data_IF_010840074341
#
_entry.id   IF_010840074341
#
_cell.length_a   1.000
_cell.length_b   1.000
_cell.length_c   1.000
_cell.angle_alpha   90.00
_cell.angle_beta   90.00
_cell.angle_gamma   90.00
#
_symmetry.space_group_name_H-M   'P 1'
#
loop_
_entity.id
_entity.type
_entity.pdbx_description
1 polymer ?
#
# COMPACT_ATOMS: atom_id res chain seq x y z
N UNK A 1 -38.67 59.86 -26.26
CA UNK A 1 -39.73 59.22 -25.42
C UNK A 1 -38.73 58.62 -25.18
N UNK A 2 -38.54 59.07 -23.16
CA UNK A 2 -38.02 57.65 -22.49
C UNK A 2 -38.78 57.52 -21.19
N UNK A 3 -39.17 56.52 -20.99
CA UNK A 3 -40.41 55.83 -19.45
C UNK A 3 -38.75 55.37 -18.62
N UNK A 4 -39.02 55.91 -17.13
CA UNK A 4 -38.01 55.46 -16.20
C UNK A 4 -38.82 54.28 -15.83
N UNK A 5 -37.62 52.98 -15.16
CA UNK A 5 -37.78 52.00 -14.90
C UNK A 5 -37.69 52.57 -12.72
N UNK A 6 -39.06 52.26 -12.62
CA UNK A 6 -39.28 52.29 -11.09
C UNK A 6 -38.75 51.18 -10.21
N UNK A 7 -37.41 51.16 -9.52
CA UNK A 7 -36.83 50.03 -8.68
C UNK A 7 -37.46 50.06 -7.12
N UNK A 8 -38.19 49.32 -6.58
CA UNK A 8 -38.90 49.43 -5.43
C UNK A 8 -38.44 48.44 -3.95
N UNK A 9 -37.45 49.05 -2.81
CA UNK A 9 -37.08 48.47 -1.76
C UNK A 9 -37.67 47.30 -1.53
N UNK A 10 -36.34 46.23 -0.82
CA UNK A 10 -37.24 45.59 -0.24
C UNK A 10 -37.36 45.50 1.70
N UNK A 11 -38.79 45.16 1.84
CA UNK A 11 -39.09 44.93 2.77
C UNK A 11 -38.69 44.55 4.71
N UNK A 12 -38.04 44.86 5.14
CA UNK A 12 -37.38 43.90 6.48
C UNK A 12 -38.61 43.81 7.23
N UNK A 13 -38.78 42.37 7.50
CA UNK A 13 -39.69 41.64 8.42
C UNK A 13 -39.29 41.58 10.04
N UNK A 14 -39.23 42.33 10.89
CA UNK A 14 -39.21 42.38 12.48
C UNK A 14 -39.88 41.38 12.93
N UNK A 15 -38.93 40.52 13.40
CA UNK A 15 -39.83 39.18 14.13
C UNK A 15 -39.46 39.61 15.67
N UNK A 16 -40.53 39.79 16.02
CA UNK A 16 -40.25 40.67 18.16
C UNK A 16 -40.21 38.88 18.81
N UNK A 17 -39.37 38.90 19.86
CA UNK A 17 -38.76 37.82 20.22
C UNK A 17 -39.84 37.88 21.63
N UNK A 18 -40.55 36.66 21.71
CA UNK A 18 -41.85 36.64 23.33
C UNK A 18 -40.78 36.55 24.40
N UNK A 19 -40.27 36.85 25.40
CA UNK A 19 -39.91 36.30 26.50
C UNK A 19 -40.98 35.70 27.55
N UNK A 20 -40.69 34.41 27.81
CA UNK A 20 -41.76 33.52 29.02
C UNK A 20 -40.99 33.35 29.76
N UNK A 21 -41.03 34.47 30.87
CA UNK A 21 -40.60 34.06 32.34
C UNK A 21 -41.56 32.80 32.86
N UNK A 22 -41.35 32.41 33.77
CA UNK A 22 -42.54 30.84 34.27
C UNK A 22 -41.40 30.46 35.72
N UNK A 23 -41.78 31.23 36.31
CA UNK A 23 -41.64 31.42 38.30
C UNK A 23 -41.48 30.07 38.76
N UNK A 24 -41.14 29.77 39.51
CA UNK A 24 -40.16 28.69 40.14
C UNK A 24 -41.58 28.19 41.48
N UNK A 25 -41.65 26.62 41.70
CA UNK A 25 -42.24 26.35 42.90
C UNK A 25 -41.20 25.23 43.38
N UNK A 26 -40.12 25.53 44.54
CA UNK A 26 -39.68 24.23 45.27
C UNK A 26 -40.89 23.49 46.03
N UNK A 27 -40.51 21.75 46.08
CA UNK A 27 -41.31 21.29 47.21
C UNK A 27 -39.88 20.44 47.66
N UNK A 28 -39.57 20.75 49.07
CA UNK A 28 -39.35 19.63 49.77
C UNK A 28 -39.84 18.97 50.35
N UNK A 29 -39.56 17.66 50.64
CA UNK A 29 -40.44 16.66 51.16
C UNK A 29 -39.60 15.84 52.05
N UNK A 30 -39.06 15.28 53.38
CA UNK A 30 -38.75 14.22 53.53
C UNK A 30 -38.98 12.80 53.74
N UNK A 31 -38.33 11.94 53.98
CA UNK A 31 -38.12 10.77 54.88
C UNK A 31 -37.18 9.72 54.57
N UNK A 32 -36.26 10.07 55.14
CA UNK A 32 -36.13 8.84 56.18
C UNK A 32 -35.80 7.12 55.64
N UNK A 33 -34.99 6.41 55.74
CA UNK A 33 -35.03 5.30 56.42
C UNK A 33 -34.91 3.91 55.40
N UNK A 34 -33.54 3.65 55.23
CA UNK A 34 -32.94 2.21 55.54
C UNK A 34 -32.39 1.54 55.23
N UNK A 35 -31.19 1.77 56.07
CA UNK A 35 -29.78 1.06 55.77
C UNK A 35 -30.14 -0.70 55.99
N UNK A 36 -29.22 -1.28 54.91
CA UNK A 36 -29.02 -2.65 54.60
C UNK A 36 -27.60 -2.46 54.13
N UNK A 37 -26.59 -2.89 54.94
CA UNK A 37 -25.16 -2.94 54.87
C UNK A 37 -25.12 -4.13 54.41
N UNK A 38 -24.47 -4.78 53.38
CA UNK A 38 -23.89 -6.46 53.04
C UNK A 38 -22.70 -6.39 53.83
N UNK A 39 -22.63 -7.72 53.91
CA UNK A 39 -21.04 -8.09 55.05
C UNK A 39 -19.99 -8.19 54.07
N UNK A 40 -18.86 -7.74 54.66
CA UNK A 40 -17.80 -7.67 54.02
C UNK A 40 -17.15 -9.44 53.88
N UNK A 41 -16.39 -9.26 52.45
CA UNK A 41 -15.83 -10.44 51.97
C UNK A 41 -14.43 -10.52 52.34
N UNK A 42 -14.35 -11.52 53.09
CA UNK A 42 -13.06 -12.14 53.50
C UNK A 42 -12.17 -12.26 52.54
N UNK A 43 -10.54 -12.10 52.52
CA UNK A 43 -10.01 -12.41 51.38
C UNK A 43 -9.60 -13.48 51.72
N UNK A 44 -9.44 -14.76 50.42
CA UNK A 44 -8.81 -15.96 50.38
C UNK A 44 -7.65 -15.92 50.43
N UNK A 45 -6.89 -16.74 51.59
CA UNK A 45 -5.50 -16.79 51.49
C UNK A 45 -4.83 -17.52 50.67
N UNK A 46 -3.30 -17.04 50.28
CA UNK A 46 -3.13 -17.97 48.92
C UNK A 46 -2.05 -18.93 49.67
N UNK A 47 -2.52 -20.10 49.32
CA UNK A 47 -1.91 -21.46 49.29
C UNK A 47 -0.26 -21.46 48.76
N UNK A 48 0.47 -21.74 49.72
CA UNK A 48 1.76 -21.87 49.09
C UNK A 48 2.06 -23.58 48.76
N UNK A 49 2.88 -24.14 47.75
CA UNK A 49 3.02 -25.12 47.24
C UNK A 49 3.78 -26.23 48.31
N UNK A 50 3.85 -27.18 48.80
CA UNK A 50 4.40 -28.33 49.54
C UNK A 50 5.25 -28.56 49.06
N UNK A 51 6.25 -28.79 49.18
CA UNK A 51 7.75 -29.57 48.97
C UNK A 51 7.86 -31.49 49.66
N UNK A 52 7.81 -31.99 48.77
CA UNK A 52 7.98 -33.23 49.40
C UNK A 52 8.92 -34.21 48.58
N UNK A 53 10.03 -34.17 48.48
CA UNK A 53 11.03 -35.78 48.92
C UNK A 53 11.67 -36.42 47.64
N UNK A 54 13.20 -35.93 47.62
CA UNK A 54 13.99 -37.03 47.19
C UNK A 54 14.03 -38.11 47.36
N UNK A 55 14.14 -38.98 46.60
CA UNK A 55 15.14 -40.40 46.62
C UNK A 55 15.83 -40.73 45.62
N UNK A 56 17.40 -40.74 46.41
CA UNK A 56 18.84 -40.81 45.52
C UNK A 56 18.33 -42.72 45.05
N UNK A 57 18.91 -43.42 44.25
CA UNK A 57 20.09 -44.41 44.17
C UNK A 57 20.13 -44.15 42.93
N UNK A 58 21.63 -44.25 43.08
CA UNK A 58 22.96 -45.45 43.04
C UNK A 58 23.18 -46.23 41.69
N UNK A 59 24.20 -45.75 41.21
CA UNK A 59 25.29 -46.72 41.19
C UNK A 59 25.21 -47.93 40.20
N UNK A 60 25.56 -48.17 39.12
CA UNK A 60 26.58 -48.81 38.79
C UNK A 60 26.98 -49.09 37.42
N UNK A 61 28.72 -48.87 37.22
CA UNK A 61 29.23 -48.42 35.97
C UNK A 61 29.51 -49.90 35.11
N UNK A 62 29.66 -50.15 33.82
CA UNK A 62 30.33 -51.54 33.11
C UNK A 62 31.43 -50.85 32.08
N UNK A 63 32.19 -51.03 31.96
CA UNK A 63 33.46 -50.80 31.63
C UNK A 63 33.27 -51.67 30.01
N UNK A 64 34.01 -50.59 29.14
CA UNK A 64 35.37 -50.71 28.57
C UNK A 64 35.60 -52.12 27.49
N UNK A 65 35.86 -51.91 26.47
CA UNK A 65 36.96 -52.36 25.61
C UNK A 65 36.60 -52.49 24.18
N UNK A 66 37.46 -52.14 23.24
CA UNK A 66 38.10 -52.38 21.90
C UNK A 66 37.42 -51.40 20.85
N UNK A 67 38.02 -51.05 19.86
CA UNK A 67 39.84 -50.86 19.58
C UNK A 67 39.68 -50.02 18.42
N UNK A 68 40.79 -49.41 18.18
CA UNK A 68 41.09 -48.55 17.10
C UNK A 68 40.85 -49.01 16.10
N UNK A 69 40.29 -48.33 15.14
CA UNK A 69 40.86 -47.67 13.22
C UNK A 69 40.58 -46.28 13.24
N UNK A 70 42.00 -46.02 12.58
CA UNK A 70 41.81 -44.31 12.29
C UNK A 70 41.68 -44.53 10.67
N UNK A 71 40.71 -44.04 10.34
CA UNK A 71 40.60 -43.77 8.70
C UNK A 71 40.60 -41.87 8.78
N UNK A 72 41.45 -41.45 8.41
CA UNK A 72 41.40 -39.93 8.06
C UNK A 72 40.67 -39.64 6.90
N UNK A 73 39.84 -39.26 6.72
CA UNK A 73 38.81 -38.09 5.99
C UNK A 73 38.90 -37.03 6.41
N UNK A 74 39.37 -36.30 5.42
CA UNK A 74 39.79 -34.76 4.95
C UNK A 74 38.25 -34.55 5.11
N UNK A 75 38.31 -32.82 5.38
CA UNK A 75 37.03 -31.91 5.51
C UNK A 75 36.04 -32.13 4.66
N UNK A 76 35.03 -32.45 4.63
CA UNK A 76 33.89 -32.51 3.73
C UNK A 76 33.10 -31.42 4.13
N UNK A 77 33.27 -31.05 2.28
CA UNK A 77 32.81 -29.47 1.74
C UNK A 77 31.69 -30.16 2.05
N UNK A 78 30.64 -28.91 2.77
CA UNK A 78 29.45 -28.86 2.52
C UNK A 78 29.03 -28.57 1.28
N UNK A 79 28.43 -28.89 0.44
CA UNK A 79 27.89 -28.33 -1.08
C UNK A 79 26.85 -27.26 -0.42
N UNK A 80 26.62 -26.08 -1.47
CA UNK A 80 25.96 -25.34 -1.40
C UNK A 80 24.46 -25.99 -1.62
N UNK A 81 23.56 -25.42 -1.24
CA UNK A 81 22.36 -26.14 -1.23
C UNK A 81 21.64 -25.72 -2.80
N UNK A 82 22.02 -24.70 -3.40
CA UNK A 82 22.09 -24.40 -4.94
C UNK A 82 23.10 -24.93 -5.96
N UNK A 83 23.83 -25.38 -5.41
CA UNK A 83 24.72 -26.68 -6.28
C UNK A 83 24.20 -27.77 -6.73
N UNK A 84 23.73 -28.30 -5.23
CA UNK A 84 22.57 -29.48 -5.33
C UNK A 84 21.11 -29.13 -6.26
N UNK A 85 20.88 -28.22 -6.04
CA UNK A 85 19.51 -27.99 -7.00
C UNK A 85 20.07 -27.28 -8.25
N UNK A 86 21.22 -27.51 -9.08
CA UNK A 86 21.76 -27.08 -10.42
C UNK A 86 21.93 -28.54 -10.94
N UNK A 87 22.85 -29.26 -10.26
CA UNK A 87 23.06 -31.14 -10.47
C UNK A 87 21.40 -31.45 -10.94
N UNK A 88 20.64 -31.08 -10.17
CA UNK A 88 19.30 -31.87 -10.19
C UNK A 88 18.66 -31.45 -11.23
N UNK A 89 18.59 -30.04 -11.43
CA UNK A 89 17.98 -29.25 -12.82
C UNK A 89 18.69 -29.79 -13.92
N UNK A 90 19.99 -30.53 -14.12
CA UNK A 90 20.86 -30.89 -14.98
C UNK A 90 20.41 -32.13 -15.49
N UNK A 91 20.48 -32.66 -14.52
CA UNK A 91 20.15 -34.43 -14.40
C UNK A 91 18.75 -34.33 -15.57
N UNK A 92 17.55 -33.51 -14.93
CA UNK A 92 16.66 -33.91 -15.57
C UNK A 92 16.20 -32.96 -16.80
N UNK A 93 16.64 -31.89 -16.94
CA UNK A 93 16.97 -31.41 -18.65
C UNK A 93 18.13 -32.37 -19.56
N UNK A 94 18.48 -33.13 -19.15
CA UNK A 94 19.31 -34.42 -20.29
C UNK A 94 20.59 -33.47 -20.79
N UNK A 95 21.00 -32.31 -20.34
CA UNK A 95 22.12 -31.31 -20.87
C UNK A 95 23.85 -32.20 -20.21
N UNK A 96 24.15 -32.32 -21.51
CA UNK A 96 25.01 -33.09 -21.80
C UNK A 96 26.13 -32.25 -20.96
N UNK A 97 27.26 -33.13 -20.63
CA UNK A 97 28.65 -32.60 -19.22
C UNK A 97 29.04 -31.42 -20.56
N UNK A 98 29.13 -29.98 -19.57
CA UNK A 98 29.58 -29.12 -20.08
C UNK A 98 31.41 -29.54 -20.46
N UNK A 99 32.18 -28.78 -21.74
CA UNK A 99 33.40 -28.95 -21.41
C UNK A 99 34.09 -27.52 -20.86
N UNK A 100 35.23 -28.26 -20.19
CA UNK A 100 35.94 -27.71 -19.33
C UNK A 100 36.22 -25.79 -20.25
N UNK A 101 36.22 -24.97 -19.37
CA UNK A 101 36.75 -23.77 -19.13
C UNK A 101 38.06 -23.32 -19.70
N UNK A 102 38.46 -23.32 -20.60
CA UNK A 102 39.62 -22.94 -21.62
C UNK A 102 39.39 -21.01 -21.42
N UNK A 103 40.63 -20.57 -20.60
CA UNK A 103 40.60 -19.03 -20.68
C UNK A 103 40.24 -18.12 -21.82
N UNK A 104 39.93 -17.31 -21.34
CA UNK A 104 39.45 -15.70 -23.09
C UNK A 104 40.33 -15.63 -23.30
N UNK A 105 40.79 -15.84 -24.71
CA UNK A 105 41.75 -15.31 -25.47
C UNK A 105 40.61 -13.96 -25.74
N UNK A 106 41.87 -12.57 -25.66
CA UNK A 106 41.61 -11.57 -25.65
C UNK A 106 41.08 -10.90 -26.91
N UNK A 107 40.48 -10.93 -27.94
CA UNK A 107 40.65 -10.61 -29.01
C UNK A 107 40.73 -8.99 -29.00
N UNK A 108 42.48 -8.52 -29.58
CA UNK A 108 42.53 -7.10 -29.90
C UNK A 108 42.31 -6.70 -31.40
N UNK A 109 40.82 -5.42 -31.28
CA UNK A 109 40.40 -5.27 -32.50
C UNK A 109 41.83 -3.67 -32.77
N UNK A 110 42.37 -4.13 -33.87
CA UNK A 110 42.96 -2.75 -34.45
C UNK A 110 42.81 -2.53 -35.66
N UNK A 111 41.82 -1.68 -35.52
CA UNK A 111 41.62 -0.70 -37.20
C UNK A 111 42.50 0.01 -37.60
N UNK A 112 42.86 -0.62 -38.68
CA UNK A 112 43.34 -0.27 -39.88
C UNK A 112 42.28 0.94 -40.82
N UNK A 113 43.01 1.90 -40.84
CA UNK A 113 42.48 2.96 -41.98
C UNK A 113 43.09 3.11 -42.60
N UNK A 114 42.93 2.72 -43.74
CA UNK A 114 43.25 3.64 -44.77
C UNK A 114 43.63 4.75 -45.87
N UNK A 115 44.76 5.78 -45.79
CA UNK A 115 44.71 7.15 -45.59
C UNK A 115 45.22 7.06 -47.81
N UNK A 116 44.18 7.52 -48.15
CA UNK A 116 44.25 7.33 -49.58
C UNK A 116 44.09 9.82 -50.02
N UNK A 117 45.17 9.92 -50.04
CA UNK A 117 45.43 11.19 -50.66
C UNK A 117 45.13 11.14 -52.70
N UNK A 118 44.30 12.08 -52.63
CA UNK A 118 43.79 12.47 -54.00
C UNK A 118 43.43 14.34 -54.38
N UNK A 119 44.42 14.61 -54.25
CA UNK A 119 44.24 16.25 -54.92
C UNK A 119 43.33 16.72 -55.65
N UNK A 120 43.41 18.11 -55.96
CA UNK A 120 41.96 18.46 -55.73
C UNK A 120 41.22 18.74 -57.51
N UNK A 121 40.32 18.79 -57.71
CA UNK A 121 39.48 18.89 -58.80
C UNK A 121 38.43 20.00 -58.55
N UNK A 122 38.22 21.02 -58.91
CA UNK A 122 37.70 21.97 -58.52
C UNK A 122 36.73 22.11 -59.94
N UNK A 123 35.32 22.79 -59.50
CA UNK A 123 34.27 22.89 -60.92
C UNK A 123 33.48 21.63 -61.64
N UNK A 124 32.79 21.07 -60.81
CA UNK A 124 31.01 20.52 -60.90
C UNK A 124 30.13 20.28 -59.65
N UNK A 125 29.90 21.26 -59.09
CA UNK A 125 28.85 21.13 -57.71
C UNK A 125 27.72 22.08 -57.44
N UNK A 126 27.11 22.77 -58.24
CA UNK A 126 26.55 23.54 -57.92
C UNK A 126 24.78 22.88 -58.82
N UNK A 127 24.71 21.83 -59.63
CA UNK A 127 23.11 21.80 -59.96
C UNK A 127 22.64 20.83 -58.79
N UNK A 128 23.17 19.78 -58.11
CA UNK A 128 22.83 18.34 -57.12
C UNK A 128 22.46 19.24 -55.97
N UNK A 129 22.57 20.08 -55.31
CA UNK A 129 22.58 20.52 -53.80
C UNK A 129 21.36 21.05 -53.67
N UNK A 130 20.38 21.21 -54.80
CA UNK A 130 18.81 21.93 -54.94
C UNK A 130 17.87 20.72 -54.79
N UNK A 131 18.52 19.51 -55.23
CA UNK A 131 17.46 18.02 -54.99
C UNK A 131 17.70 17.48 -53.84
N UNK A 132 18.63 17.36 -53.24
CA UNK A 132 19.11 17.18 -52.30
C UNK A 132 18.38 17.35 -50.98
N UNK A 133 18.17 18.61 -50.66
CA UNK A 133 17.69 19.71 -49.72
C UNK A 133 15.99 19.08 -49.85
N UNK A 134 15.74 18.88 -50.83
CA UNK A 134 13.87 19.21 -50.90
C UNK A 134 13.67 17.76 -50.26
N UNK A 135 14.73 16.01 -50.81
CA UNK A 135 14.06 15.06 -50.34
C UNK A 135 14.49 14.74 -49.02
N UNK A 136 15.44 15.67 -48.16
CA UNK A 136 15.81 15.16 -47.07
C UNK A 136 14.28 15.77 -45.95
N UNK A 137 14.25 17.04 -46.67
CA UNK A 137 13.12 17.64 -46.23
C UNK A 137 12.30 17.13 -45.94
N UNK A 138 11.71 16.16 -47.50
CA UNK A 138 10.29 15.31 -47.60
C UNK A 138 10.61 14.11 -46.79
N UNK A 139 11.64 13.39 -46.52
CA UNK A 139 11.81 12.46 -45.52
C UNK A 139 11.71 12.81 -44.24
N UNK A 140 12.24 14.13 -43.93
CA UNK A 140 11.97 14.66 -42.33
C UNK A 140 10.65 15.51 -42.28
N UNK A 141 9.57 15.50 -43.21
CA UNK A 141 8.21 15.64 -43.06
C UNK A 141 7.28 14.26 -42.88
N UNK A 142 8.39 13.33 -44.22
CA UNK A 142 7.23 12.10 -43.56
C UNK A 142 7.88 10.99 -42.49
N UNK A 143 8.70 11.73 -41.75
CA UNK A 143 9.55 11.28 -40.52
C UNK A 143 8.46 11.94 -39.08
N UNK A 144 7.41 12.70 -39.66
CA UNK A 144 6.92 13.54 -38.54
C UNK A 144 5.60 13.54 -38.84
N UNK A 145 5.04 12.64 -39.66
CA UNK A 145 3.67 12.05 -39.85
C UNK A 145 3.19 10.57 -40.02
N UNK A 146 4.76 9.81 -39.37
CA UNK A 146 4.55 8.41 -38.82
C UNK A 146 5.06 8.75 -37.40
N UNK A 147 4.46 9.95 -36.61
CA UNK A 147 4.28 9.51 -35.39
C UNK A 147 3.38 8.29 -34.98
N UNK A 148 3.70 7.17 -34.37
CA UNK A 148 2.76 5.97 -33.96
C UNK A 148 1.88 6.99 -33.03
N UNK A 149 -0.07 6.35 -33.40
CA UNK A 149 -0.49 7.02 -32.71
C UNK A 149 -0.84 6.71 -31.80
N UNK A 150 -0.66 8.15 -31.15
CA UNK A 150 -0.50 8.28 -29.51
C UNK A 150 -0.78 7.08 -28.65
N UNK A 151 -0.41 6.45 -28.47
CA UNK A 151 -0.01 4.93 -27.47
C UNK A 151 -0.90 5.89 -26.20
N UNK A 152 -2.18 5.14 -26.47
CA UNK A 152 -3.61 5.81 -25.15
C UNK A 152 -2.88 6.13 -23.73
N UNK A 153 -2.28 7.25 -23.28
CA UNK A 153 -1.33 7.54 -22.83
C UNK A 153 -1.96 6.65 -21.27
N UNK A 154 -1.12 6.34 -20.36
CA UNK A 154 -1.45 4.99 -19.49
C UNK A 154 -1.19 5.96 -18.31
N UNK A 155 -1.93 6.01 -17.30
CA UNK A 155 -1.69 6.96 -16.25
C UNK A 155 -0.55 6.40 -15.32
N UNK A 156 -0.28 7.27 -14.46
CA UNK A 156 1.12 6.97 -13.70
C UNK A 156 1.15 7.76 -12.78
N UNK A 157 2.11 7.87 -11.66
CA UNK A 157 2.16 8.82 -10.44
C UNK A 157 3.09 9.89 -10.90
N UNK A 158 3.85 9.46 -12.33
CA UNK A 158 5.31 10.77 -12.53
C UNK A 158 5.07 10.73 -13.91
N UNK A 159 6.08 11.95 -14.11
CA UNK A 159 5.79 12.50 -16.14
C UNK A 159 4.63 12.75 -16.18
N UNK A 160 4.52 12.93 -17.57
CA UNK A 160 3.09 13.03 -18.48
C UNK A 160 2.00 12.08 -17.95
N UNK A 161 2.25 11.32 -17.46
CA UNK A 161 1.26 10.11 -16.91
C UNK A 161 0.45 11.10 -15.55
N UNK A 162 1.18 11.76 -14.97
CA UNK A 162 1.20 11.69 -13.58
C UNK A 162 -0.26 12.69 -12.88
N UNK A 163 -0.41 12.89 -11.60
CA UNK A 163 -1.30 13.14 -11.03
C UNK A 163 -2.29 14.46 -11.62
N UNK A 164 -1.17 15.30 -11.88
CA UNK A 164 -2.22 16.09 -12.78
C UNK A 164 -2.66 16.21 -14.39
N UNK A 165 -2.29 15.23 -14.62
CA UNK A 165 -2.86 15.25 -16.22
C UNK A 165 -3.87 13.85 -16.06
N UNK A 166 -4.06 13.46 -15.15
CA UNK A 166 -5.26 12.68 -15.39
C UNK A 166 -6.55 12.60 -15.63
N UNK A 167 -7.14 13.88 -14.93
CA UNK A 167 -8.49 14.52 -15.33
C UNK A 167 -8.45 14.63 -17.32
N UNK A 168 -7.57 15.25 -17.87
CA UNK A 168 -7.30 15.12 -19.40
C UNK A 168 -7.45 13.76 -20.17
N UNK A 169 -6.69 12.86 -19.42
CA UNK A 169 -6.19 12.01 -20.00
C UNK A 169 -7.60 11.17 -20.59
N UNK A 170 -8.72 10.46 -19.88
CA UNK A 170 -10.09 10.27 -20.20
C UNK A 170 -11.22 11.46 -19.40
N UNK A 171 -12.10 11.19 -20.21
CA UNK A 171 -13.42 11.79 -19.79
C UNK A 171 -13.65 11.03 -18.33
N UNK A 172 -13.84 9.93 -18.32
CA UNK A 172 -14.35 8.90 -17.26
C UNK A 172 -13.60 9.23 -15.96
N UNK A 173 -12.07 10.39 -16.37
CA UNK A 173 -11.14 10.67 -15.42
C UNK A 173 -11.35 12.21 -14.85
N UNK A 174 -12.39 12.68 -15.27
CA UNK A 174 -12.38 14.33 -14.84
C UNK A 174 -12.96 14.11 -12.96
N UNK A 175 -12.88 13.98 -12.44
CA UNK A 175 -13.69 13.73 -11.32
C UNK A 175 -12.08 14.02 -10.53
N UNK A 176 -10.60 13.46 -11.03
CA UNK A 176 -9.56 13.82 -10.69
C UNK A 176 -9.36 15.17 -10.25
N UNK A 177 -9.42 16.34 -11.19
CA UNK A 177 -9.43 17.37 -11.01
C UNK A 177 -10.69 18.49 -10.74
N UNK A 178 -12.26 18.00 -10.71
CA UNK A 178 -13.16 18.70 -10.59
C UNK A 178 -13.65 18.23 -9.25
N UNK A 179 -13.33 17.02 -8.79
CA UNK A 179 -14.26 16.66 -7.39
C UNK A 179 -13.73 17.32 -6.42
N UNK A 180 -14.51 17.67 -5.51
CA UNK A 180 -14.51 18.50 -3.84
C UNK A 180 -14.12 17.46 -3.12
N UNK A 181 -14.29 15.88 -3.24
CA UNK A 181 -13.98 15.40 -1.53
C UNK A 181 -13.14 14.26 -2.23
N UNK A 182 -11.73 14.57 -3.15
CA UNK A 182 -10.75 13.83 -3.09
C UNK A 182 -9.62 13.38 -2.23
N UNK A 183 -9.18 12.16 -2.06
CA UNK A 183 -8.30 11.34 -1.47
C UNK A 183 -7.46 11.44 -2.05
N UNK A 184 -5.84 11.56 -1.34
CA UNK A 184 -5.93 11.51 0.16
C UNK A 184 -6.02 12.96 0.64
N UNK A 185 -5.77 13.07 1.84
CA UNK A 185 -5.55 14.29 2.78
C UNK A 185 -5.26 14.28 4.11
N UNK A 186 -4.23 15.64 4.31
CA UNK A 186 -3.96 15.78 5.35
C UNK A 186 -4.87 15.97 6.57
N UNK A 187 -5.10 15.02 7.43
CA UNK A 187 -6.18 14.59 8.70
C UNK A 187 -5.78 15.61 9.64
N UNK A 188 -6.11 16.92 9.61
CA UNK A 188 -6.60 17.66 10.64
C UNK A 188 -7.72 17.69 11.65
N UNK A 189 -7.21 18.66 12.93
CA UNK A 189 -8.41 19.18 13.64
C UNK A 189 -9.84 18.04 13.48
N UNK A 190 -9.41 17.00 13.49
CA UNK A 190 -10.65 15.43 13.98
C UNK A 190 -11.30 16.01 14.94
N UNK A 191 -13.16 16.19 14.98
CA UNK A 191 -13.78 16.10 15.93
C UNK A 191 -14.05 15.02 16.32
N UNK A 192 -13.18 15.15 18.12
CA UNK A 192 -13.65 14.12 18.53
C UNK A 192 -14.87 13.79 19.20
N UNK A 193 -15.06 12.47 18.61
CA UNK A 193 -16.48 11.98 18.82
C UNK A 193 -16.64 10.28 19.80
N UNK A 194 -17.76 9.93 20.49
CA UNK A 194 -17.56 8.70 20.22
C UNK A 194 -18.45 8.00 19.14
N UNK A 195 -17.54 7.00 18.17
CA UNK A 195 -17.69 6.27 17.22
C UNK A 195 -17.87 5.05 17.37
N UNK A 196 -18.11 4.15 16.89
CA UNK A 196 -18.93 2.53 16.93
C UNK A 196 -17.19 2.27 16.46
N UNK A 197 -16.71 0.98 17.34
CA UNK A 197 -15.43 0.83 16.71
C UNK A 197 -15.50 -0.27 15.39
N UNK A 198 -14.96 0.02 14.81
CA UNK A 198 -15.19 -1.16 13.50
C UNK A 198 -14.91 -2.75 13.88
N UNK A 199 -16.06 -2.62 13.89
CA UNK A 199 -16.03 -4.66 13.59
C UNK A 199 -15.29 -5.17 12.52
N UNK A 200 -14.30 -5.79 12.80
CA UNK A 200 -13.35 -6.66 11.53
C UNK A 200 -13.49 -8.07 12.10
N UNK A 201 -14.59 -8.73 11.05
CA UNK A 201 -15.01 -10.40 11.02
C UNK A 201 -13.89 -10.88 9.55
N UNK A 202 -12.62 -10.96 10.06
CA UNK A 202 -11.63 -11.26 9.02
C UNK A 202 -11.15 -12.94 9.12
N UNK A 203 -10.79 -13.62 8.46
CA UNK A 203 -10.55 -15.03 9.07
C UNK A 203 -9.32 -15.47 7.68
N UNK A 204 -8.28 -16.42 8.25
CA UNK A 204 -7.39 -16.78 7.78
C UNK A 204 -8.06 -17.14 6.18
N UNK A 205 -7.40 -16.73 5.09
CA UNK A 205 -7.78 -16.80 3.77
C UNK A 205 -6.96 -17.02 3.10
N UNK A 206 -6.93 -18.04 1.99
CA UNK A 206 -5.96 -17.71 0.67
C UNK A 206 -6.09 -16.35 -0.01
N UNK A 207 -4.72 -16.15 -0.43
CA UNK A 207 -4.86 -14.95 -1.23
C UNK A 207 -3.71 -14.93 -2.64
N UNK A 208 -3.85 -13.94 -3.77
CA UNK A 208 -3.11 -14.05 -4.86
C UNK A 208 -2.38 -12.67 -4.51
N UNK A 209 -0.93 -12.49 -5.25
CA UNK A 209 -0.24 -11.32 -5.17
C UNK A 209 -0.24 -10.48 -6.64
N UNK A 210 -0.46 -9.86 -7.03
CA UNK A 210 -0.29 -9.48 -8.75
C UNK A 210 0.44 -7.74 -8.33
N UNK A 211 1.23 -7.73 -9.56
CA UNK A 211 1.94 -6.22 -10.04
C UNK A 211 1.24 -5.87 -11.35
N UNK A 212 0.15 -5.09 -10.28
CA UNK A 212 -0.89 -4.57 -11.49
C UNK A 212 0.13 -3.46 -12.46
N UNK A 213 1.05 -3.12 -12.09
CA UNK A 213 1.82 -2.23 -12.84
C UNK A 213 1.83 -0.83 -12.69
N UNK A 214 1.08 -0.36 -10.94
CA UNK A 214 0.75 1.02 -10.02
C UNK A 214 1.00 0.44 -8.34
N UNK A 215 0.87 -0.92 -8.40
CA UNK A 215 0.98 -1.60 -6.63
C UNK A 215 1.91 -2.63 -7.18
N UNK A 216 1.41 -3.25 -5.62
CA UNK A 216 1.43 -4.59 -5.19
C UNK A 216 0.47 -4.88 -4.94
N UNK A 217 -0.56 -5.34 -5.38
CA UNK A 217 -2.08 -5.90 -4.65
C UNK A 217 -2.03 -7.21 -4.16
N UNK A 218 -2.93 -7.49 -3.26
CA UNK A 218 -3.19 -8.62 -3.25
C UNK A 218 -4.87 -8.97 -3.15
N UNK A 219 -5.18 -9.91 -3.63
CA UNK A 219 -6.71 -10.30 -4.02
C UNK A 219 -6.95 -11.54 -2.95
N UNK A 220 -7.98 -10.83 -1.75
CA UNK A 220 -8.11 -12.49 -0.55
C UNK A 220 -9.37 -13.09 -0.95
N UNK A 221 -9.07 -13.91 -0.30
CA UNK A 221 -10.45 -15.06 -0.75
C UNK A 221 -11.49 -14.52 0.07
N UNK A 222 -12.66 -14.60 -0.62
CA UNK A 222 -14.14 -14.31 -0.10
C UNK A 222 -14.60 -14.81 1.46
N UNK A 223 -15.22 -13.98 2.37
CA UNK A 223 -15.37 -13.90 3.68
C UNK A 223 -14.80 -13.28 4.90
N UNK A 224 -14.15 -12.28 4.12
CA UNK A 224 -13.29 -11.24 5.09
C UNK A 224 -14.45 -10.09 4.64
N UNK A 225 -15.19 -9.97 6.16
CA UNK A 225 -15.76 -8.24 6.23
C UNK A 225 -15.28 -6.85 7.40
N UNK A 226 -15.68 -6.14 7.43
CA UNK A 226 -15.90 -5.03 8.48
C UNK A 226 -17.69 -4.85 8.34
N UNK A 227 -17.60 -4.50 9.59
CA UNK A 227 -18.93 -3.77 9.75
C UNK A 227 -18.50 -2.27 10.38
N UNK A 228 -19.36 -1.26 10.29
CA UNK A 228 -19.10 0.21 10.82
C UNK A 228 -20.66 0.87 10.21
N UNK A 229 -20.81 1.84 11.51
CA UNK A 229 -22.13 2.43 11.09
C UNK A 229 -23.34 1.82 10.79
N UNK A 230 -23.67 0.95 11.47
CA UNK A 230 -24.37 -0.08 10.62
C UNK A 230 -24.27 -1.03 9.41
N UNK A 231 -23.37 -0.95 8.76
CA UNK A 231 -22.99 -1.70 7.29
C UNK A 231 -21.99 -2.14 7.09
N UNK A 232 -22.35 -3.92 6.97
CA UNK A 232 -21.51 -4.76 6.28
C UNK A 232 -21.00 -4.18 4.59
N UNK A 233 -19.14 -4.36 4.76
CA UNK A 233 -18.73 -4.06 3.73
C UNK A 233 -18.02 -5.52 3.55
N UNK A 234 -17.21 -6.04 2.30
CA UNK A 234 -16.99 -7.34 2.13
C UNK A 234 -15.38 -6.44 1.54
N UNK A 235 -14.07 -7.26 2.10
CA UNK A 235 -12.85 -7.27 1.36
C UNK A 235 -12.89 -7.46 0.18
N UNK A 236 -12.32 -6.88 -0.78
CA UNK A 236 -12.01 -7.36 -2.27
C UNK A 236 -10.62 -7.68 -2.31
N UNK A 237 -9.91 -5.93 -2.01
CA UNK A 237 -8.72 -6.65 -2.16
C UNK A 237 -7.74 -5.98 -1.41
N UNK A 238 -6.70 -5.66 -0.45
CA UNK A 238 -5.47 -4.39 -0.27
C UNK A 238 -4.15 -4.15 -1.45
N UNK A 239 -3.70 -3.43 -1.00
CA UNK A 239 -2.47 -2.79 -1.98
C UNK A 239 -2.12 -1.71 -0.81
N UNK A 240 -0.60 -1.49 -1.55
CA UNK A 240 0.68 -0.52 -1.10
C UNK A 240 0.54 0.69 -1.50
N UNK A 241 1.06 1.60 -0.32
CA UNK A 241 1.93 2.57 -1.59
C UNK A 241 3.11 3.65 -1.05
N UNK A 242 3.67 3.91 -1.12
CA UNK A 242 5.09 4.21 -0.78
C UNK A 242 5.30 6.17 -1.23
N UNK A 243 5.15 6.74 -0.03
CA UNK A 243 5.32 6.85 0.53
C UNK A 243 3.69 6.94 1.56
N UNK A 244 3.39 7.17 2.56
CA UNK A 244 1.75 7.45 2.75
C UNK A 244 1.32 8.28 1.86
N UNK A 245 0.20 7.57 1.66
CA UNK A 245 -1.14 8.80 1.00
C UNK A 245 -1.49 10.34 2.00
N UNK A 246 -2.09 9.50 3.21
CA UNK A 246 -2.77 10.11 4.02
C UNK A 246 -1.33 10.73 5.26
N UNK A 247 -1.75 12.19 5.22
CA UNK A 247 -1.03 12.47 6.33
C UNK A 247 -1.88 12.93 7.95
N UNK A 248 -0.97 12.69 9.12
CA UNK A 248 -1.83 13.20 10.11
C UNK A 248 -1.26 14.16 10.64
N UNK A 249 -1.67 15.72 10.94
CA UNK A 249 -1.22 16.67 11.28
C UNK A 249 0.27 17.00 10.35
N UNK A 250 -0.09 16.97 9.44
CA UNK A 250 1.43 17.21 8.05
C UNK A 250 2.26 15.97 8.64
N UNK A 251 2.17 15.05 9.24
CA UNK A 251 3.03 13.73 9.57
C UNK A 251 2.77 12.89 8.13
N UNK A 252 4.10 12.61 7.45
CA UNK A 252 4.58 11.49 6.07
C UNK A 252 4.73 10.15 7.50
N UNK A 253 3.97 9.00 6.52
CA UNK A 253 4.63 7.73 7.00
C UNK A 253 5.34 6.82 5.81
N UNK A 254 6.26 5.82 6.49
CA UNK A 254 6.73 5.04 5.34
C UNK A 254 6.66 4.66 4.43
N UNK A 255 4.92 3.90 4.82
CA UNK A 255 4.15 3.24 3.67
C UNK A 255 2.50 3.33 4.62
N UNK A 256 1.59 2.96 3.66
CA UNK A 256 0.69 2.97 3.99
C UNK A 256 -0.40 1.77 3.22
N UNK A 257 -0.78 0.91 3.84
CA UNK A 257 -1.80 -0.23 3.67
C UNK A 257 -3.43 0.11 3.06
N UNK A 258 -4.00 0.40 1.93
CA UNK A 258 -5.21 -0.04 1.93
C UNK A 258 -5.92 -0.66 1.85
N UNK A 259 -7.17 -1.32 2.82
CA UNK A 259 -7.84 -2.70 2.42
C UNK A 259 -9.32 -2.12 1.83
N UNK A 260 -9.04 -2.58 0.67
CA UNK A 260 -10.49 -1.76 0.10
C UNK A 260 -11.70 -2.86 0.13
N UNK A 261 -13.01 -2.57 0.84
CA UNK A 261 -14.43 -2.75 1.27
C UNK A 261 -15.11 -2.66 0.01
N UNK A 262 -16.15 -3.32 -0.35
CA UNK A 262 -17.20 -2.98 -0.98
C UNK A 262 -19.06 -3.68 -0.10
N UNK A 263 -19.91 -2.87 -0.23
CA UNK A 263 -21.23 -3.42 0.52
C UNK A 263 -21.90 -3.98 -0.66
N UNK A 264 -23.35 -4.43 -0.54
CA UNK A 264 -24.26 -5.01 -1.31
C UNK A 264 -24.51 -4.05 -2.09
N UNK A 265 -24.69 -2.57 -1.51
CA UNK A 265 -25.08 -1.71 -2.74
C UNK A 265 -23.92 -1.42 -3.85
N UNK A 266 -22.88 -1.57 -3.38
CA UNK A 266 -21.64 -1.04 -4.74
C UNK A 266 -20.72 0.07 -3.69
N UNK A 267 -21.25 0.74 -2.51
CA UNK A 267 -20.50 1.52 -2.06
C UNK A 267 -19.23 0.91 -1.67
N UNK A 268 -18.53 1.67 -1.42
CA UNK A 268 -16.86 1.73 -0.98
C UNK A 268 -16.63 1.96 0.22
N UNK A 269 -15.99 1.29 1.18
CA UNK A 269 -15.00 1.44 2.44
C UNK A 269 -13.97 1.34 1.93
N UNK A 270 -13.04 2.11 2.82
CA UNK A 270 -11.16 2.22 2.93
C UNK A 270 -10.86 2.17 4.22
N UNK A 271 -10.07 0.90 4.95
CA UNK A 271 -9.29 1.29 6.05
C UNK A 271 -7.70 0.91 5.28
N UNK A 272 -7.54 2.48 6.08
CA UNK A 272 -5.79 2.70 6.22
C UNK A 272 -5.36 2.47 7.04
N UNK A 273 -4.22 1.85 6.76
CA UNK A 273 -3.18 1.04 8.46
C UNK A 273 -1.89 2.07 7.52
N UNK A 274 -1.92 2.93 8.82
CA UNK A 274 -0.11 3.44 8.40
C UNK A 274 0.76 2.45 8.91
N UNK A 275 1.63 2.51 7.67
CA UNK A 275 3.09 1.62 8.32
C UNK A 275 4.39 2.69 7.89
N UNK A 276 5.18 2.71 10.01
CA UNK A 276 5.99 3.11 10.09
C UNK A 276 7.55 2.22 10.53
N UNK A 277 8.66 2.56 10.03
CA UNK A 277 9.75 2.14 10.35
C UNK A 277 10.13 1.65 11.66
N UNK A 278 9.90 0.48 12.03
CA UNK A 278 10.37 -0.74 12.79
C UNK A 278 10.44 -2.36 12.75
N UNK A 279 10.30 -2.89 13.48
CA UNK A 279 10.17 -4.37 13.36
C UNK A 279 9.54 -4.91 11.59
N UNK A 280 10.10 -6.04 11.92
CA UNK A 280 9.54 -6.83 10.66
C UNK A 280 8.05 -7.08 10.81
N UNK A 281 7.05 -7.01 9.99
CA UNK A 281 5.70 -6.95 9.97
C UNK A 281 5.47 -8.91 9.09
N UNK A 282 4.81 -9.60 9.89
CA UNK A 282 5.43 -11.18 9.15
C UNK A 282 4.07 -11.05 8.09
N UNK A 283 3.18 -10.30 7.82
CA UNK A 283 2.21 -10.59 6.84
C UNK A 283 2.61 -10.08 5.48
N UNK A 284 3.61 -8.36 5.94
CA UNK A 284 3.83 -7.79 4.83
C UNK A 284 4.92 -9.24 3.76
N UNK A 285 6.04 -9.63 4.80
CA UNK A 285 6.68 -10.75 4.52
C UNK A 285 6.03 -11.78 3.83
N UNK A 286 4.96 -12.19 4.51
CA UNK A 286 4.23 -13.08 3.71
C UNK A 286 3.81 -12.90 2.43
N UNK A 287 3.68 -11.19 1.94
CA UNK A 287 3.24 -10.67 0.74
C UNK A 287 4.34 -10.50 -0.38
N UNK A 288 5.87 -10.01 0.19
CA UNK A 288 6.99 -10.21 -0.23
C UNK A 288 7.53 -11.22 -0.53
N UNK A 289 6.84 -12.22 -0.54
CA UNK A 289 7.66 -13.98 -0.29
C UNK A 289 6.93 -14.46 -1.95
N UNK A 290 5.71 -14.11 -2.07
CA UNK A 290 4.68 -14.50 -3.66
C UNK A 290 4.61 -13.40 -4.49
N UNK A 291 5.86 -12.01 -4.19
CA UNK A 291 5.76 -11.11 -5.03
C UNK A 291 6.08 -12.01 -7.30
N UNK A 292 5.22 -11.82 -7.71
CA UNK A 292 5.62 -12.19 -9.09
C UNK A 292 6.76 -11.46 -9.49
N UNK A 293 7.01 -12.33 -10.57
CA UNK A 293 8.64 -11.77 -11.44
C UNK A 293 7.99 -10.84 -12.31
N UNK A 294 7.25 -10.59 -12.83
CA UNK A 294 6.71 -9.88 -14.18
C UNK A 294 5.35 -8.92 -13.41
N UNK A 295 5.17 -7.74 -13.97
CA UNK A 295 4.40 -7.23 -13.88
C UNK A 295 3.16 -7.54 -15.20
N UNK A 296 1.83 -7.61 -14.20
CA UNK A 296 0.84 -8.28 -14.45
C UNK A 296 0.34 -9.50 -14.19
N UNK A 297 1.65 -10.19 -13.94
CA UNK A 297 1.67 -11.39 -13.43
C UNK A 297 0.86 -11.91 -12.51
N UNK A 298 0.28 -12.88 -11.58
CA UNK A 298 -0.36 -13.58 -10.60
C UNK A 298 -0.02 -14.10 -10.00
N UNK A 299 0.48 -14.17 -8.59
CA UNK A 299 1.19 -15.50 -7.86
C UNK A 299 0.16 -16.13 -6.95
N UNK A 300 -0.34 -17.21 -6.49
CA UNK A 300 -1.57 -17.93 -5.65
C UNK A 300 -0.04 -17.97 -4.78
N UNK A 301 -0.50 -17.74 -3.22
CA UNK A 301 0.08 -17.50 -2.34
C UNK A 301 0.04 -19.57 -1.34
N UNK A 302 0.65 -20.22 -1.12
CA UNK A 302 0.60 -21.66 -0.49
C UNK A 302 -0.05 -21.84 0.69
N UNK A 303 0.30 -20.52 1.76
CA UNK A 303 -0.28 -20.74 2.71
C UNK A 303 -1.23 -19.27 2.73
N UNK A 304 -2.44 -19.27 3.59
CA UNK A 304 -3.54 -18.81 4.02
C UNK A 304 -2.94 -17.10 4.82
N UNK A 305 -3.48 -16.22 4.85
CA UNK A 305 -2.78 -15.06 5.92
C UNK A 305 -3.39 -14.52 6.24
N UNK A 306 -3.24 -14.45 7.86
CA UNK A 306 -4.84 -13.64 8.85
C UNK A 306 -4.89 -12.13 8.30
N UNK A 307 -5.74 -11.35 7.98
CA UNK A 307 -5.22 -9.94 8.57
C UNK A 307 -5.24 -9.47 9.70
N UNK A 308 -6.29 -9.98 10.21
CA UNK A 308 -5.95 -9.64 12.05
C UNK A 308 -4.35 -8.83 12.17
N UNK A 309 -3.45 -9.79 11.99
CA UNK A 309 -1.97 -9.52 11.52
C UNK A 309 -1.50 -8.15 11.59
N UNK A 310 -2.24 -7.70 10.35
CA UNK A 310 -1.87 -6.09 9.99
C UNK A 310 -2.52 -5.17 10.58
N UNK A 311 -3.07 -5.36 11.86
CA UNK A 311 -4.34 -4.49 12.11
C UNK A 311 -3.70 -3.80 13.16
N UNK A 312 -3.51 -2.22 13.82
CA UNK A 312 -2.47 -2.15 14.85
C UNK A 312 -3.75 -2.78 15.94
N UNK A 313 -3.26 -2.76 17.66
CA UNK A 313 -3.37 -3.54 18.29
C UNK A 313 -4.90 -2.15 19.26
N UNK A 314 -4.51 -1.25 19.15
CA UNK A 314 -5.22 0.45 19.24
C UNK A 314 -5.98 0.58 18.35
N UNK A 315 -7.33 0.38 18.01
CA UNK A 315 -7.81 0.21 16.54
C UNK A 315 -8.87 1.73 16.37
N UNK A 316 -8.62 2.53 17.21
CA UNK A 316 -8.73 4.46 17.46
C UNK A 316 -8.38 4.70 15.92
N UNK A 317 -9.74 5.23 15.06
CA UNK A 317 -9.30 6.20 13.61
C UNK A 317 -9.93 7.41 13.72
N UNK A 318 -9.77 8.14 12.35
CA UNK A 318 -10.46 9.03 11.75
C UNK A 318 -11.21 8.52 11.02
N UNK A 319 -12.16 9.12 10.17
CA UNK A 319 -13.38 8.46 9.52
C UNK A 319 -13.57 9.98 8.79
N UNK A 320 -13.97 9.89 7.43
CA UNK A 320 -14.12 11.06 6.72
C UNK A 320 -14.79 10.62 5.11
N UNK A 321 -15.61 11.11 4.36
CA UNK A 321 -15.99 10.81 3.32
C UNK A 321 -14.69 11.20 1.95
N UNK A 322 -14.54 10.27 1.41
CA UNK A 322 -13.66 10.53 0.52
C UNK A 322 -13.75 10.38 -1.14
N UNK A 323 -12.81 10.49 -1.90
CA UNK A 323 -12.47 9.34 -3.09
C UNK A 323 -11.85 8.40 -3.10
N UNK A 324 -11.73 7.54 -4.30
CA UNK A 324 -10.68 6.83 -4.33
C UNK A 324 -9.46 7.53 -4.88
N UNK A 325 -7.95 6.97 -4.57
CA UNK A 325 -6.71 8.28 -5.10
C UNK A 325 -5.63 7.75 -6.23
N UNK A 326 -6.63 6.61 -7.14
CA UNK A 326 -6.24 6.83 -8.55
C UNK A 326 -7.90 7.09 -9.35
N UNK A 327 -6.92 6.95 -10.81
CA UNK A 327 -8.32 7.09 -11.89
C UNK A 327 -9.38 5.79 -11.49
N UNK A 328 -10.95 6.17 -11.87
CA UNK A 328 -11.04 7.56 -11.86
C UNK A 328 -11.68 8.79 -11.10
N UNK A 329 -10.87 8.36 -9.58
CA UNK A 329 -11.12 9.52 -8.01
C UNK A 329 -12.51 9.66 -7.85
N UNK A 330 -13.11 8.57 -8.06
CA UNK A 330 -14.64 8.12 -7.42
C UNK A 330 -15.13 8.48 -6.42
N UNK A 331 -15.82 9.93 -6.40
CA UNK A 331 -16.14 10.10 -4.59
C UNK A 331 -17.21 9.80 -4.18
N UNK A 332 -17.49 9.33 -2.79
CA UNK A 332 -18.23 8.37 -1.75
C UNK A 332 -17.46 7.89 -1.52
N UNK A 333 -16.42 7.25 -1.34
CA UNK A 333 -15.65 6.64 -0.56
C UNK A 333 -15.80 6.99 1.18
N UNK A 334 -16.18 5.59 1.62
CA UNK A 334 -16.24 5.93 3.66
C UNK A 334 -14.40 5.65 3.74
N UNK A 335 -13.66 6.72 4.01
CA UNK A 335 -12.12 6.51 4.89
C UNK A 335 -12.52 6.04 6.26
N UNK A 336 -11.67 5.19 6.53
CA UNK A 336 -10.91 4.80 8.23
C UNK A 336 -9.47 4.96 8.26
N UNK A 337 -9.05 5.83 8.99
CA UNK A 337 -7.52 5.64 8.51
C UNK A 337 -7.35 5.18 10.50
N UNK A 338 -6.49 4.23 10.46
CA UNK A 338 -6.41 4.01 11.86
C UNK A 338 -5.33 5.19 12.66
N UNK A 339 -4.87 5.08 13.40
CA UNK A 339 -4.65 6.37 14.33
C UNK A 339 -3.00 5.98 14.75
N UNK A 340 -2.80 4.86 14.80
CA UNK A 340 -1.78 4.09 15.07
C UNK A 340 -0.81 3.11 14.12
N UNK A 341 -0.29 3.57 13.92
CA UNK A 341 1.04 2.82 12.68
C UNK A 341 1.33 1.34 12.73
N UNK A 342 1.65 0.56 11.98
CA UNK A 342 2.52 -0.92 12.45
C UNK A 342 3.50 -0.75 11.91
N UNK A 343 3.77 -1.42 12.66
CA UNK A 343 5.96 -1.48 12.39
C UNK A 343 6.17 -2.36 11.25
N UNK A 344 6.70 -1.84 10.53
CA UNK A 344 7.53 -2.34 9.17
C UNK A 344 8.92 -2.00 8.92
N UNK A 345 9.49 -3.29 8.43
CA UNK A 345 11.47 -2.93 8.52
C UNK A 345 11.67 -2.25 7.68
N UNK A 346 12.91 -1.50 7.80
CA UNK A 346 13.69 -1.54 6.52
C UNK A 346 14.04 -1.88 5.49
N UNK A 347 13.86 -3.52 5.84
CA UNK A 347 14.21 -3.98 4.75
C UNK A 347 12.87 -4.08 3.67
N UNK A 348 12.01 -4.44 4.08
CA UNK A 348 10.55 -4.88 4.02
C UNK A 348 9.96 -3.39 3.10
N UNK A 349 10.56 -2.31 3.32
CA UNK A 349 10.06 -0.85 3.03
C UNK A 349 11.26 -1.05 1.49
N UNK A 350 12.71 -1.39 1.68
CA UNK A 350 13.45 -1.24 0.84
C UNK A 350 13.04 -2.33 -0.43
N UNK A 351 12.48 -3.24 -0.49
CA UNK A 351 11.80 -4.39 -1.68
C UNK A 351 10.79 -3.47 -2.02
N UNK A 352 9.51 -3.30 -1.36
CA UNK A 352 9.02 -2.43 -1.80
C UNK A 352 8.94 -1.09 -2.62
N UNK A 353 10.14 -0.35 -2.40
CA UNK A 353 10.86 0.85 -3.29
C UNK A 353 11.26 0.69 -4.59
N UNK A 354 12.01 -0.79 -4.91
CA UNK A 354 12.63 -1.34 -5.53
C UNK A 354 11.50 -1.30 -6.52
N UNK A 355 10.63 -1.88 -6.53
CA UNK A 355 9.17 -1.61 -7.48
C UNK A 355 8.55 -0.64 -7.67
N UNK A 356 8.48 0.63 -6.59
CA UNK A 356 7.45 1.67 -6.90
C UNK A 356 8.28 2.52 -5.61
N UNK A 357 9.06 3.37 -6.00
CA UNK A 357 9.71 4.66 -5.01
C UNK A 357 8.92 5.24 -4.89
N UNK A 358 7.92 5.64 -5.91
CA UNK A 358 6.93 6.64 -4.73
C UNK A 358 5.67 6.34 -5.91
N UNK A 359 4.46 5.86 -5.28
CA UNK A 359 3.39 5.64 -5.83
C UNK A 359 2.12 6.07 -5.00
N UNK A 360 2.24 7.49 -4.57
CA UNK A 360 1.24 8.36 -3.52
C UNK A 360 0.78 9.44 -4.69
N UNK A 361 -0.36 9.36 -4.29
CA UNK A 361 -1.53 11.05 -5.66
C UNK A 361 -0.80 11.68 -4.47
N UNK A 362 -0.67 12.92 -4.63
CA UNK A 362 -0.57 14.36 -3.47
C UNK A 362 -1.73 14.35 -2.82
N UNK A 363 -1.45 15.26 -1.88
CA UNK A 363 -2.26 15.52 -0.47
C UNK A 363 -3.21 16.40 -1.47
N UNK A 364 -4.80 15.97 -1.27
CA UNK A 364 -6.27 17.04 -2.15
C UNK A 364 -6.45 17.74 -0.80
N UNK A 365 -7.29 19.28 -1.15
CA UNK A 365 -8.08 19.88 -0.27
C UNK A 365 -8.68 19.13 0.76
N UNK A 366 -8.69 19.41 2.32
CA UNK A 366 -9.98 18.89 2.94
C UNK A 366 -11.32 19.56 2.20
N UNK A 367 -11.04 20.67 1.90
CA UNK A 367 -12.23 21.18 1.47
C UNK A 367 -13.66 21.48 2.37
N UNK A 368 -13.42 21.97 3.82
CA UNK A 368 -14.33 21.88 4.67
C UNK A 368 -14.44 20.43 5.32
N UNK A 369 -14.26 19.23 4.77
CA UNK A 369 -15.10 18.25 5.04
C UNK A 369 -14.80 18.40 6.95
N UNK A 370 -16.20 17.21 7.09
CA UNK A 370 -16.18 16.96 8.75
C UNK A 370 -15.11 15.86 8.08
N UNK A 371 -14.24 15.63 9.22
CA UNK A 371 -12.92 14.67 9.62
C UNK A 371 -13.75 14.59 11.27
N UNK A 372 -14.48 13.30 11.75
CA UNK A 372 -14.24 12.35 13.07
C UNK A 372 -13.09 11.67 13.55
N UNK A 373 -13.09 11.84 14.87
CA UNK A 373 -11.88 10.82 15.09
C UNK A 373 -12.60 10.40 16.31
N UNK A 374 -12.43 9.12 16.32
CA UNK A 374 -12.70 8.16 17.58
C UNK A 374 -11.92 8.44 19.16
N UNK A 375 -12.64 8.29 20.04
CA UNK A 375 -11.35 8.32 21.36
C UNK A 375 -10.85 7.72 21.66
#
# INVERSE_FOLDING_TARGET
MSLPYFVRPPQAAAFAVALVLSSGLAWASDAAGDSHAAPPRKPLMAAEPSASNAKSRADTPIADAALHKAVKKGPRQIKDPMDIIRERLAEKLGAAKAPELVAPNVVRLVSRTPVQNIAPAHDRAVAAASVGRTQAARLAAAHRESEPAARAAHWDYQGDGGPQAWAQMKAEFATCSSGNRQSPIDIRDGIKVQLDPVQFDYRPSAFRVIDNGHTVQVNVGAGNFIEVTGRRFELLQFHFHRPSEERINGRLFDMVVHLVHKDVDGRLAVVAVLLDRGSAQPLVQAVWNNLPLEKGDEVAARLPMDLNELLPTERSYYTYMGSLTTPPCSEGVLWMVMKNPVPVSADQIAIFARLYPMNARPIQSASGRLIKESN
#
